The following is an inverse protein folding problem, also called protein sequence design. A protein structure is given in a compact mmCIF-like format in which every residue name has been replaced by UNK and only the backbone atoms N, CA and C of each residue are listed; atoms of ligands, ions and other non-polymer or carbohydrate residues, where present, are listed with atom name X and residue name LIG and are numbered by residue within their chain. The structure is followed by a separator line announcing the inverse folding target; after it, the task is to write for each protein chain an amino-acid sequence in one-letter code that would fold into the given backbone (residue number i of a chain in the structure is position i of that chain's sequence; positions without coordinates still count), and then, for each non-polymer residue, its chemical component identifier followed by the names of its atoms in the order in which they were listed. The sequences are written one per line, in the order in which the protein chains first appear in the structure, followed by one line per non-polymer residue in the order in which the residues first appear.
data_IF_191577496544
#
_entry.id   IF_191577496544
#
_cell.length_a   1.000
_cell.length_b   1.000
_cell.length_c   1.000
_cell.angle_alpha   90.00
_cell.angle_beta   90.00
_cell.angle_gamma   90.00
#
_symmetry.space_group_name_H-M   'P 1'
#
loop_
_entity.id
_entity.type
_entity.pdbx_description
1 polymer ?
#
# COMPACT_ATOMS: atom_id res chain seq x y z
N UNK A 1 -9.13 -25.58 -6.66
CA UNK A 1 -8.58 -24.39 -5.91
C UNK A 1 -8.76 -24.62 -4.04
N UNK A 2 -7.90 -24.53 -3.79
CA UNK A 2 -7.91 -24.63 -2.11
C UNK A 2 -8.87 -24.08 -1.51
N UNK A 3 -9.75 -24.37 -0.60
CA UNK A 3 -10.42 -23.39 -0.34
C UNK A 3 -9.58 -22.20 1.25
N UNK A 4 -8.74 -23.01 2.00
CA UNK A 4 -7.94 -22.19 2.62
C UNK A 4 -7.26 -21.06 2.24
N UNK A 5 -6.48 -21.11 1.33
CA UNK A 5 -5.39 -20.31 0.22
C UNK A 5 -6.45 -19.40 -0.36
N UNK A 6 -7.74 -19.70 -0.88
CA UNK A 6 -9.40 -18.55 -1.01
C UNK A 6 -9.35 -17.91 -0.15
N UNK A 7 -9.41 -18.40 1.21
CA UNK A 7 -9.48 -17.54 2.49
C UNK A 7 -8.41 -16.63 2.84
N UNK A 8 -7.27 -16.97 2.70
CA UNK A 8 -5.96 -16.01 2.98
C UNK A 8 -5.93 -15.00 1.71
N UNK A 9 -6.21 -15.11 0.64
CA UNK A 9 -6.58 -14.02 0.37
C UNK A 9 -7.75 -13.23 -0.29
N UNK A 10 -9.01 -14.00 0.32
CA UNK A 10 -9.93 -12.91 1.01
C UNK A 10 -9.83 -12.14 2.21
N UNK A 11 -8.68 -12.26 3.21
CA UNK A 11 -8.65 -11.47 4.17
C UNK A 11 -7.66 -10.44 4.04
N UNK A 12 -6.76 -10.61 2.90
CA UNK A 12 -5.51 -9.79 2.56
C UNK A 12 -6.14 -8.72 1.58
N UNK A 13 -7.19 -8.97 1.02
CA UNK A 13 -7.78 -8.03 -0.16
C UNK A 13 -8.61 -7.43 0.65
N UNK A 14 -9.43 -7.90 1.79
CA UNK A 14 -10.47 -6.61 2.52
C UNK A 14 -10.01 -6.10 3.00
N UNK A 15 -8.96 -5.73 3.17
CA UNK A 15 -8.03 -4.38 3.99
C UNK A 15 -8.45 -3.10 2.96
N UNK A 16 -7.67 -3.40 1.37
CA UNK A 16 -7.68 -2.39 0.65
C UNK A 16 -9.06 -1.93 0.01
N UNK A 17 -9.84 -3.35 -0.14
CA UNK A 17 -11.12 -3.08 -0.30
C UNK A 17 -12.22 -2.28 0.21
N UNK A 18 -11.65 -2.38 1.84
CA UNK A 18 -12.69 -2.00 3.13
C UNK A 18 -12.10 -0.27 2.99
N UNK A 19 -11.17 0.35 2.52
CA UNK A 19 -11.01 2.17 2.43
C UNK A 19 -11.72 2.54 0.99
N UNK A 20 -12.11 1.16 -0.41
CA UNK A 20 -13.08 1.81 -1.04
C UNK A 20 -14.36 1.83 -0.50
N UNK A 21 -14.88 1.37 0.34
CA UNK A 21 -15.96 0.80 0.46
C UNK A 21 -16.51 2.37 1.40
N UNK A 22 -15.55 2.41 2.84
CA UNK A 22 -15.70 3.34 4.04
C UNK A 22 -15.20 4.78 3.33
N UNK A 23 -15.94 5.71 3.45
CA UNK A 23 -15.68 7.08 3.22
C UNK A 23 -14.49 7.27 4.34
N UNK A 24 -13.38 8.23 3.86
CA UNK A 24 -12.20 8.38 4.39
C UNK A 24 -12.57 9.28 5.63
N UNK A 25 -12.17 9.16 6.33
CA UNK A 25 -12.12 9.76 8.03
C UNK A 25 -11.95 11.33 7.53
N UNK A 26 -12.54 12.45 8.17
CA UNK A 26 -12.53 13.73 8.89
C UNK A 26 -10.99 14.13 8.85
N UNK A 27 -10.07 14.97 7.91
CA UNK A 27 -8.77 15.43 8.14
C UNK A 27 -7.73 14.45 7.63
N UNK A 28 -8.49 13.37 6.96
CA UNK A 28 -7.19 12.48 5.99
C UNK A 28 -7.86 13.04 4.59
N UNK A 29 -6.19 12.33 3.69
CA UNK A 29 -6.02 12.38 2.74
C UNK A 29 -7.20 11.26 2.16
N UNK A 30 -8.08 11.37 0.72
CA UNK A 30 -8.49 10.01 0.29
C UNK A 30 -7.31 9.52 -0.10
N UNK A 31 -6.40 9.88 -1.08
CA UNK A 31 -5.22 9.05 -1.30
C UNK A 31 -4.19 8.61 0.05
N UNK A 32 -4.66 9.10 1.14
CA UNK A 32 -3.80 8.50 1.95
C UNK A 32 -4.35 7.55 2.74
N UNK A 33 -5.91 7.37 2.99
CA UNK A 33 -6.76 6.82 2.93
C UNK A 33 -6.50 5.26 2.18
N UNK A 34 -6.49 5.58 0.61
CA UNK A 34 -5.98 4.21 -0.28
C UNK A 34 -5.25 3.90 0.40
N UNK A 35 -3.82 4.32 0.12
CA UNK A 35 -3.00 3.70 0.79
C UNK A 35 -2.82 3.03 1.87
N UNK A 36 -3.10 3.64 3.08
CA UNK A 36 -3.03 2.70 4.57
C UNK A 36 -3.85 1.20 4.40
N UNK A 37 -4.71 1.22 3.29
CA UNK A 37 -5.63 -0.01 3.31
C UNK A 37 -4.63 -0.97 2.58
N UNK A 38 -3.51 -0.52 1.30
CA UNK A 38 -2.86 -1.35 0.93
C UNK A 38 -1.61 -1.68 1.88
N UNK A 39 -1.05 -1.14 3.01
CA UNK A 39 0.02 -1.07 3.77
C UNK A 39 -0.80 -2.14 4.88
N UNK A 40 -1.88 -2.03 5.26
CA UNK A 40 -2.55 -2.96 6.76
C UNK A 40 -2.56 -4.15 5.59
N UNK A 41 -3.36 -4.49 4.38
CA UNK A 41 -3.18 -5.58 3.56
C UNK A 41 -1.90 -6.36 3.64
N UNK A 42 -0.82 -5.44 3.14
CA UNK A 42 0.26 -5.67 2.94
C UNK A 42 0.98 -6.64 3.71
N UNK A 43 0.61 -5.84 5.30
CA UNK A 43 1.13 -6.63 6.66
C UNK A 43 0.53 -8.15 6.70
N UNK A 44 -0.54 -8.06 6.55
CA UNK A 44 -1.37 -9.00 6.70
C UNK A 44 -0.93 -10.58 5.73
N UNK A 45 -0.53 -9.73 4.57
CA UNK A 45 0.00 -11.22 3.35
C UNK A 45 1.35 -11.22 4.07
N UNK A 46 2.15 -10.27 4.66
CA UNK A 46 3.96 -10.86 5.24
C UNK A 46 3.43 -11.73 6.48
N UNK A 47 2.31 -11.74 7.38
CA UNK A 47 2.02 -12.88 8.28
C UNK A 47 1.70 -13.69 7.65
N UNK A 48 0.37 -13.97 6.81
CA UNK A 48 0.14 -15.57 6.49
C UNK A 48 1.29 -15.91 5.51
N UNK A 49 1.81 -15.20 4.58
CA UNK A 49 2.79 -15.23 4.09
C UNK A 49 2.08 -16.82 2.82
N UNK A 50 1.06 -16.12 1.99
CA UNK A 50 0.53 -16.52 0.93
C UNK A 50 1.49 -17.18 -0.12
N UNK A 51 2.64 -16.00 -0.20
CA UNK A 51 3.66 -15.70 -1.26
C UNK A 51 4.82 -15.70 -0.51
N UNK A 52 6.26 -15.72 -1.46
CA UNK A 52 7.34 -14.95 -0.83
C UNK A 52 7.03 -13.67 -0.71
N UNK A 53 8.37 -12.98 0.22
CA UNK A 53 8.10 -11.85 0.39
C UNK A 53 8.68 -10.70 -0.89
N UNK A 54 9.42 -11.08 -1.54
CA UNK A 54 9.92 -9.81 -2.62
C UNK A 54 8.60 -9.79 -3.60
N UNK A 55 8.03 -10.62 -4.38
CA UNK A 55 7.05 -10.82 -4.92
C UNK A 55 5.68 -9.84 -4.85
N UNK A 56 5.69 -10.02 -3.37
CA UNK A 56 4.13 -9.46 -2.53
C UNK A 56 4.83 -8.26 -2.36
N UNK A 57 5.86 -7.46 -1.70
CA UNK A 57 6.60 -6.05 -1.91
C UNK A 57 6.28 -5.97 -3.24
N UNK A 58 6.96 -6.21 -4.34
CA UNK A 58 6.56 -5.58 -5.75
C UNK A 58 5.52 -5.01 -5.97
N UNK A 59 4.48 -6.44 -5.78
CA UNK A 59 3.01 -5.80 -6.01
C UNK A 59 2.28 -4.96 -5.24
N UNK A 60 2.69 -4.64 -4.32
CA UNK A 60 2.19 -3.63 -2.80
C UNK A 60 2.48 -2.23 -3.78
N UNK A 61 3.90 -2.34 -3.86
CA UNK A 61 4.28 -0.95 -4.72
C UNK A 61 3.90 -0.91 -6.14
N UNK A 62 3.30 -1.58 -6.96
CA UNK A 62 2.92 -1.30 -7.72
C UNK A 62 1.48 -0.99 -7.91
N UNK A 63 0.56 -1.17 -6.69
CA UNK A 63 -0.60 -1.31 -6.48
C UNK A 63 -0.27 0.48 -6.07
N UNK A 64 0.44 0.71 -5.16
CA UNK A 64 0.82 2.43 -4.53
C UNK A 64 0.95 2.92 -5.92
N UNK A 65 1.86 2.63 -6.60
CA UNK A 65 1.39 3.62 -7.95
C UNK A 65 0.45 3.77 -8.57
N UNK A 66 -0.57 2.44 -8.81
CA UNK A 66 -1.90 3.24 -9.43
C UNK A 66 -2.49 4.11 -8.93
N UNK A 67 -2.79 4.20 -7.81
CA UNK A 67 -3.08 4.89 -6.87
C UNK A 67 -2.94 6.48 -6.75
N UNK A 68 -1.46 6.14 -6.62
CA UNK A 68 -0.89 7.52 -6.98
C UNK A 68 -0.73 8.03 -8.20
N UNK A 69 -1.64 7.77 -9.38
CA UNK A 69 -1.82 8.55 -10.28
C UNK A 69 -3.00 9.07 -10.36
N UNK A 70 -3.44 9.49 -9.08
CA UNK A 70 -4.15 10.23 -9.15
C UNK A 70 -4.33 11.85 -8.88
N UNK A 71 -5.07 12.80 -9.01
CA UNK A 71 -4.61 14.34 -9.21
C UNK A 71 -4.14 14.49 -7.85
N UNK A 72 -3.36 15.82 -7.34
CA UNK A 72 -3.12 16.16 -6.19
C UNK A 72 -4.60 16.48 -5.37
N UNK A 73 -4.88 16.17 -4.36
CA UNK A 73 -6.12 16.48 -3.38
C UNK A 73 -5.40 17.74 -2.31
N UNK A 74 -6.04 18.82 -2.39
CA UNK A 74 -5.80 20.23 -1.65
C UNK A 74 -7.12 19.36 0.02
N UNK A 75 -6.20 19.33 1.11
CA UNK A 75 -7.04 19.27 2.22
C UNK A 75 -7.32 20.83 2.88
N UNK A 76 -8.70 20.65 3.18
CA UNK A 76 -9.38 22.53 4.43
C UNK A 76 -7.87 22.90 5.02
N UNK A 77 -7.14 22.27 5.33
CA UNK A 77 -5.81 23.05 5.56
C UNK A 77 -5.31 23.74 4.94
N UNK A 78 -5.38 23.38 3.57
CA UNK A 78 -4.58 23.98 2.32
C UNK A 78 -3.21 22.77 2.12
N UNK A 79 -2.83 21.99 2.64
CA UNK A 79 -1.90 20.75 2.40
C UNK A 79 -2.09 20.14 1.27
N UNK A 80 -1.52 20.35 0.41
CA UNK A 80 -1.39 19.65 -0.93
C UNK A 80 -0.93 18.15 -0.65
N UNK A 81 -1.54 17.40 -0.76
CA UNK A 81 -1.48 15.75 -0.82
C UNK A 81 -1.08 14.91 -2.42
N UNK A 82 0.11 15.19 -2.73
CA UNK A 82 0.39 14.53 -4.13
C UNK A 82 1.25 13.17 -4.05
N UNK A 83 0.95 12.62 -3.77
CA UNK A 83 1.99 11.30 -4.62
C UNK A 83 2.64 11.46 -5.85
N UNK A 84 3.58 11.25 -6.23
CA UNK A 84 4.52 11.74 -7.51
C UNK A 84 4.59 10.17 -7.56
N UNK A 85 4.08 9.44 -9.04
CA UNK A 85 4.57 8.16 -9.16
C UNK A 85 5.62 7.29 -9.05
N UNK A 86 6.73 8.49 -9.21
CA UNK A 86 8.51 8.32 -9.12
C UNK A 86 8.79 8.04 -7.64
N UNK A 87 8.06 8.91 -6.64
CA UNK A 87 7.70 8.46 -5.07
C UNK A 87 7.81 7.33 -4.59
N UNK A 88 6.87 6.50 -5.44
CA UNK A 88 6.57 4.91 -4.81
C UNK A 88 7.81 4.14 -4.88
N UNK A 89 9.48 4.53 -5.08
CA UNK A 89 9.97 3.74 -5.81
C UNK A 89 11.54 4.44 -4.69
N UNK A 90 11.11 5.57 -3.76
CA UNK A 90 12.21 6.59 -2.90
C UNK A 90 12.60 5.58 -1.61
N UNK A 91 11.80 4.02 -1.67
CA UNK A 91 12.44 3.31 -0.71
C UNK A 91 13.48 2.31 -1.26
N UNK A 92 13.75 2.33 -2.62
CA UNK A 92 15.32 2.09 -2.94
C UNK A 92 16.20 2.33 -2.56
N UNK A 93 15.87 3.90 -2.67
CA UNK A 93 17.04 4.95 -2.04
C UNK A 93 17.44 4.75 -0.66
N UNK A 94 17.02 4.13 0.03
CA UNK A 94 17.34 4.10 1.84
C UNK A 94 18.33 3.64 1.85
N UNK A 95 19.71 4.15 2.57
CA UNK A 95 20.90 4.11 2.67
C UNK A 95 21.09 2.77 3.74
N UNK A 96 20.50 2.83 4.80
CA UNK A 96 19.88 1.38 6.02
C UNK A 96 19.35 0.16 4.78
N UNK A 97 18.93 0.20 3.89
CA UNK A 97 18.11 -0.85 3.02
C UNK A 97 19.53 -1.24 2.55
N UNK A 98 20.53 -0.76 1.94
CA UNK A 98 22.03 -1.00 1.00
C UNK A 98 22.86 -1.53 2.00
N UNK A 99 22.62 -0.88 3.56
CA UNK A 99 23.84 -1.47 4.72
C UNK A 99 23.57 -2.91 4.99
N UNK A 100 22.27 -3.22 4.60
CA UNK A 100 21.86 -4.57 4.87
C UNK A 100 22.80 -5.65 3.63
N UNK A 101 22.32 -5.07 2.39
CA UNK A 101 23.05 -5.72 1.35
C UNK A 101 25.00 -6.23 1.08
N UNK A 102 24.92 -4.98 2.07
CA UNK A 102 26.44 -4.66 1.52
C UNK A 102 27.54 -5.24 3.18
N UNK A 103 26.45 -5.71 4.04
CA UNK A 103 26.91 -6.14 5.04
C UNK A 103 26.94 -7.85 5.09
#
# INVERSE_FOLDING_TARGET
MNLKKLLHYAIILACPIATYIFPTPEGLSVLGWHILGVYIGTILALILKPFPAPPLLLAAVAISAIIGNTPAEVLADGTKVAVKQGSVLDGYKSGTTWLVFAA
#
